data_IF_563608015035
#
_entry.id   IF_563608015035
#
_cell.length_a   1.000
_cell.length_b   1.000
_cell.length_c   1.000
_cell.angle_alpha   90.00
_cell.angle_beta   90.00
_cell.angle_gamma   90.00
#
_symmetry.space_group_name_H-M   'P 1'
#
loop_
_entity.id
_entity.type
_entity.pdbx_description
1 polymer ?
#
# COMPACT_ATOMS: atom_id res chain seq x y z
N UNK A 1 -12.49 6.10 26.64
CA UNK A 1 -13.31 4.89 26.20
C UNK A 1 -13.46 4.81 24.85
N UNK A 2 -14.10 4.66 24.38
CA UNK A 2 -14.52 3.70 22.91
C UNK A 2 -14.72 5.27 22.28
N UNK A 3 -14.37 5.68 21.14
CA UNK A 3 -14.70 6.92 20.76
C UNK A 3 -14.40 8.31 20.99
N UNK A 4 -13.38 8.37 22.32
CA UNK A 4 -12.88 9.05 22.78
C UNK A 4 -11.72 9.84 22.11
N UNK A 5 -11.48 11.41 21.96
CA UNK A 5 -10.88 11.91 21.82
C UNK A 5 -9.25 11.56 21.44
N UNK A 6 -8.55 10.92 22.61
CA UNK A 6 -7.27 9.82 22.25
C UNK A 6 -7.69 8.80 21.17
N UNK A 7 -8.91 8.26 21.26
CA UNK A 7 -9.20 7.14 20.05
C UNK A 7 -8.80 7.79 18.82
N UNK A 8 -9.92 8.93 18.68
CA UNK A 8 -9.89 9.49 17.20
C UNK A 8 -8.68 9.75 16.76
N UNK A 9 -7.40 10.68 17.71
CA UNK A 9 -6.18 10.95 17.25
C UNK A 9 -5.44 9.89 17.28
N UNK A 10 -5.64 8.51 17.61
CA UNK A 10 -4.68 7.19 17.65
C UNK A 10 -5.43 6.50 16.30
N UNK A 11 -6.58 6.60 16.22
CA UNK A 11 -7.18 6.05 14.90
C UNK A 11 -6.30 7.07 13.32
N UNK A 12 -6.68 8.45 13.54
CA UNK A 12 -5.94 9.04 12.38
C UNK A 12 -4.42 8.94 12.12
N UNK A 13 -3.63 8.61 13.57
CA UNK A 13 -2.43 8.59 13.30
C UNK A 13 -2.01 6.72 12.72
N UNK A 14 -2.46 6.09 13.32
CA UNK A 14 -2.64 4.71 12.16
C UNK A 14 -2.59 4.67 11.02
N UNK A 15 -3.67 5.27 10.51
CA UNK A 15 -4.46 5.79 9.37
C UNK A 15 -2.72 6.62 8.66
N UNK A 16 -2.30 7.52 8.80
CA UNK A 16 -1.65 8.05 8.56
C UNK A 16 0.13 7.38 7.76
N UNK A 17 -0.40 6.33 8.85
CA UNK A 17 1.33 5.68 8.76
C UNK A 17 1.60 4.22 7.98
N UNK A 18 -0.12 3.78 7.44
CA UNK A 18 -0.26 2.70 6.89
C UNK A 18 -0.65 2.89 5.08
N UNK A 19 -0.48 4.41 4.73
CA UNK A 19 -0.91 4.89 3.60
C UNK A 19 0.56 4.74 2.67
N UNK A 20 0.45 4.01 1.84
CA UNK A 20 2.23 3.73 1.29
C UNK A 20 1.66 4.54 -0.56
N UNK A 21 2.51 5.65 -0.43
CA UNK A 21 3.06 5.75 -2.18
C UNK A 21 4.07 4.83 -2.79
N UNK A 22 3.02 4.62 -3.84
CA UNK A 22 3.32 3.39 -4.32
C UNK A 22 4.56 4.22 -6.27
N UNK A 23 4.03 5.40 -6.32
CA UNK A 23 4.37 6.33 -7.55
C UNK A 23 4.61 7.98 -6.95
N UNK A 24 5.43 8.49 -7.38
CA UNK A 24 5.28 9.80 -7.40
C UNK A 24 6.08 10.37 -8.70
N UNK A 25 5.83 11.00 -9.97
CA UNK A 25 6.77 12.31 -10.78
C UNK A 25 6.99 13.12 -10.49
N UNK A 26 6.50 13.73 -9.22
CA UNK A 26 6.55 14.71 -8.83
C UNK A 26 5.43 15.97 -8.22
N UNK A 27 4.19 15.40 -8.95
CA UNK A 27 2.81 15.94 -8.58
C UNK A 27 2.75 16.03 -6.99
N UNK A 28 3.24 15.11 -6.60
CA UNK A 28 2.58 15.30 -4.88
C UNK A 28 4.38 15.65 -4.32
N UNK A 29 3.53 16.82 -3.34
CA UNK A 29 2.61 17.28 -2.50
C UNK A 29 2.13 18.17 -3.61
N UNK A 30 0.74 18.24 -3.69
CA UNK A 30 -0.23 19.10 -4.49
C UNK A 30 0.43 20.53 -3.73
N UNK A 31 -0.16 20.83 -2.80
CA UNK A 31 -0.22 22.28 -1.93
C UNK A 31 1.38 22.14 -2.08
N UNK A 32 2.31 21.66 -2.24
CA UNK A 32 3.95 22.89 -2.59
C UNK A 32 4.25 22.32 -1.20
N UNK A 33 3.70 22.09 0.00
CA UNK A 33 4.11 22.53 1.33
C UNK A 33 3.60 21.68 2.52
N UNK A 34 4.59 21.52 4.05
CA UNK A 34 4.48 20.86 5.14
C UNK A 34 2.98 22.10 6.14
N UNK A 35 3.13 23.29 5.85
CA UNK A 35 2.86 23.74 6.46
C UNK A 35 1.24 23.64 6.78
N UNK A 36 0.29 23.70 8.04
CA UNK A 36 -0.85 24.21 7.95
C UNK A 36 -1.14 25.71 8.54
N UNK A 37 -2.76 26.05 8.04
CA UNK A 37 -3.45 27.09 8.48
C UNK A 37 -3.48 27.22 9.91
N UNK A 38 -4.31 27.89 10.50
CA UNK A 38 -4.94 27.81 11.84
C UNK A 38 -6.07 27.14 11.59
N UNK A 39 -6.47 27.27 10.55
CA UNK A 39 -8.14 26.03 10.53
C UNK A 39 -7.36 24.85 10.42
N UNK A 40 -6.22 24.29 9.77
CA UNK A 40 -5.64 22.93 9.45
C UNK A 40 -5.60 22.60 8.09
N UNK A 41 -5.73 23.78 7.31
CA UNK A 41 -5.64 23.46 6.20
C UNK A 41 -4.29 23.66 5.59
N UNK A 42 -4.09 23.09 4.18
CA UNK A 42 -2.57 23.11 3.75
C UNK A 42 -2.67 24.61 3.05
N UNK A 43 -1.22 24.85 3.52
CA UNK A 43 -0.67 26.25 2.94
C UNK A 43 0.14 25.88 1.91
N UNK A 44 -1.04 26.68 0.46
CA UNK A 44 -0.22 26.34 -1.01
C UNK A 44 1.01 26.90 -0.93
N UNK A 45 1.40 27.10 -2.11
CA UNK A 45 2.79 27.24 -2.55
C UNK A 45 2.73 28.73 -2.58
N UNK A 46 2.01 29.37 -2.72
CA UNK A 46 1.87 30.86 -3.10
C UNK A 46 1.40 31.24 -4.53
N UNK A 47 1.47 29.71 -5.37
CA UNK A 47 0.48 30.59 -6.90
C UNK A 47 -0.67 30.73 -6.60
N UNK A 48 -1.51 30.78 -7.84
CA UNK A 48 -3.05 30.85 -7.85
C UNK A 48 -3.74 29.61 -7.23
N UNK A 49 -4.92 30.10 -7.03
CA UNK A 49 -5.74 29.16 -6.76
C UNK A 49 -5.91 28.14 -7.71
N UNK A 50 -5.86 26.83 -7.62
CA UNK A 50 -6.20 25.52 -7.92
C UNK A 50 -7.25 24.77 -7.81
N UNK A 51 -8.13 23.76 -8.80
CA UNK A 51 -9.23 22.82 -8.74
C UNK A 51 -8.76 21.62 -8.87
N UNK A 52 -8.94 20.78 -7.94
CA UNK A 52 -8.81 19.18 -7.27
C UNK A 52 -10.15 18.49 -8.05
N UNK A 53 -10.16 17.77 -8.87
CA UNK A 53 -11.29 17.25 -9.65
C UNK A 53 -11.10 15.49 -8.64
N UNK A 54 -12.06 15.58 -7.58
CA UNK A 54 -12.10 14.00 -7.42
C UNK A 54 -13.07 13.12 -7.72
N UNK A 55 -12.07 12.11 -8.54
CA UNK A 55 -13.40 11.09 -9.60
C UNK A 55 -13.27 9.96 -8.70
N UNK A 56 -14.33 9.26 -9.26
CA UNK A 56 -14.30 7.82 -8.79
C UNK A 56 -15.65 7.07 -8.01
N UNK A 57 -15.84 6.19 -8.15
CA UNK A 57 -16.85 5.43 -7.34
C UNK A 57 -16.82 5.46 -6.26
N UNK A 58 -15.45 5.48 -5.73
CA UNK A 58 -15.07 5.38 -3.95
C UNK A 58 -14.50 6.85 -3.12
N UNK A 59 -14.83 7.67 -4.28
CA UNK A 59 -14.45 9.23 -3.99
C UNK A 59 -15.35 9.62 -2.48
N UNK A 60 -16.67 9.24 -2.47
CA UNK A 60 -17.70 9.28 -1.41
C UNK A 60 -18.60 8.16 -0.59
N UNK A 61 -18.04 6.90 -1.11
CA UNK A 61 -17.83 5.83 -0.32
C UNK A 61 -17.46 5.78 1.30
N UNK A 62 -18.19 6.02 2.10
CA UNK A 62 -18.29 5.85 3.71
C UNK A 62 -18.08 4.51 4.36
N UNK A 63 -18.36 3.29 3.54
CA UNK A 63 -17.87 1.88 4.03
C UNK A 63 -17.53 1.57 3.87
N UNK A 64 -16.69 1.19 2.45
CA UNK A 64 -15.87 0.55 2.04
C UNK A 64 -14.26 0.38 2.51
N UNK A 65 -13.83 2.12 3.00
CA UNK A 65 -12.62 2.18 3.65
C UNK A 65 -12.40 1.43 4.85
N UNK A 66 -13.59 0.84 5.40
CA UNK A 66 -13.55 0.44 7.39
C UNK A 66 -13.34 -0.64 7.07
N UNK A 67 -13.56 -1.80 5.86
CA UNK A 67 -13.03 -2.95 5.47
C UNK A 67 -13.73 -3.72 6.17
N UNK A 68 -13.61 -4.96 5.97
CA UNK A 68 -14.30 -6.44 6.90
C UNK A 68 -14.53 -5.69 8.40
N UNK A 69 -15.44 -6.53 8.74
CA UNK A 69 -15.86 -6.88 9.99
C UNK A 69 -16.40 -5.68 10.77
N UNK A 70 -16.55 -4.93 9.90
CA UNK A 70 -16.86 -3.68 10.42
C UNK A 70 -18.55 -2.86 10.89
N UNK A 71 -18.87 -4.33 10.26
CA UNK A 71 -20.55 -4.13 11.11
C UNK A 71 -21.37 -4.56 9.45
N UNK A 72 -21.27 -3.62 8.21
CA UNK A 72 -21.52 -3.71 6.95
C UNK A 72 -20.69 -4.71 5.86
N UNK A 73 -20.14 -5.10 6.39
CA UNK A 73 -19.32 -6.61 5.34
C UNK A 73 -20.23 -8.17 5.16
N UNK A 74 -20.37 -8.58 4.33
CA UNK A 74 -21.26 -9.97 4.42
C UNK A 74 -21.02 -10.91 5.44
N UNK A 75 -20.24 -10.98 6.36
CA UNK A 75 -20.02 -11.75 7.31
C UNK A 75 -20.42 -10.99 8.25
N UNK A 76 -20.22 -9.76 8.82
CA UNK A 76 -20.77 -8.90 10.01
C UNK A 76 -22.32 -7.93 9.58
N UNK A 77 -22.94 -8.62 9.33
CA UNK A 77 -24.36 -7.81 9.05
C UNK A 77 -25.07 -7.33 9.71
N UNK A 78 -24.66 -7.14 10.63
CA UNK A 78 -25.65 -6.03 12.13
C UNK A 78 -26.14 -5.15 11.80
N UNK A 79 -25.27 -4.23 10.68
CA UNK A 79 -25.80 -2.98 10.64
C UNK A 79 -26.05 -2.76 9.01
N UNK A 80 -27.14 -2.95 8.76
CA UNK A 80 -28.00 -3.22 7.82
C UNK A 80 -27.35 -1.84 6.48
N UNK A 81 -27.46 -0.93 7.42
CA UNK A 81 -27.37 0.69 6.75
C UNK A 81 -26.01 1.46 6.98
N UNK A 82 -25.13 0.70 7.38
CA UNK A 82 -23.71 0.53 7.13
C UNK A 82 -23.36 1.52 8.82
N UNK A 83 -22.06 1.73 8.99
CA UNK A 83 -21.60 2.96 9.91
C UNK A 83 -22.63 4.49 9.68
N UNK A 84 -22.52 5.20 11.04
CA UNK A 84 -23.30 6.45 10.68
C UNK A 84 -22.24 7.40 9.73
N UNK A 85 -22.69 7.78 8.62
CA UNK A 85 -22.08 8.73 7.39
C UNK A 85 -21.21 10.42 8.27
N UNK A 86 -21.68 10.57 9.35
CA UNK A 86 -21.07 11.74 10.19
C UNK A 86 -19.53 11.24 11.18
N UNK A 87 -19.84 9.95 11.19
CA UNK A 87 -18.38 9.31 11.65
C UNK A 87 -17.09 9.22 10.67
N UNK A 88 -17.84 9.10 9.66
CA UNK A 88 -16.64 8.58 9.05
C UNK A 88 -15.74 9.87 7.71
N UNK A 89 -14.59 10.15 7.41
CA UNK A 89 -14.07 11.51 6.67
C UNK A 89 -14.05 10.33 5.19
N UNK A 90 -14.46 10.55 4.29
CA UNK A 90 -14.38 10.48 3.17
C UNK A 90 -12.93 11.10 2.39
N UNK A 91 -12.54 10.47 1.17
CA UNK A 91 -11.79 11.10 0.65
C UNK A 91 -11.97 12.76 -0.15
N UNK A 92 -13.23 12.86 -0.72
CA UNK A 92 -13.90 14.68 -0.67
C UNK A 92 -13.98 14.87 0.46
N UNK A 93 -14.36 14.25 1.46
CA UNK A 93 -14.47 15.22 2.79
C UNK A 93 -13.19 15.77 3.14
N UNK A 94 -11.99 14.76 3.38
CA UNK A 94 -10.79 15.30 3.48
C UNK A 94 -10.19 16.13 2.32
N UNK A 95 -10.78 16.14 1.18
CA UNK A 95 -9.76 16.93 0.39
C UNK A 95 -10.88 18.46 0.22
N UNK A 96 -11.98 18.64 0.82
CA UNK A 96 -12.48 19.95 0.70
C UNK A 96 -12.16 20.79 2.47
N UNK A 97 -12.24 19.96 2.94
CA UNK A 97 -11.62 20.28 4.61
C UNK A 97 -10.02 20.93 4.06
N UNK A 98 -9.73 20.57 3.71
CA UNK A 98 -8.10 20.25 4.06
C UNK A 98 -7.25 21.00 2.44
N UNK A 99 -8.06 21.44 1.24
CA UNK A 99 -7.06 22.12 0.22
C UNK A 99 -6.57 23.32 0.86
N UNK A 100 -5.58 24.00 0.70
CA UNK A 100 -5.53 25.68 0.47
C UNK A 100 -7.04 26.23 0.46
N UNK A 101 -6.80 27.72 1.28
CA UNK A 101 -7.83 28.66 0.60
C UNK A 101 -7.88 29.13 -0.56
N UNK A 102 -9.35 29.28 -0.94
CA UNK A 102 -9.41 29.40 -2.15
C UNK A 102 -9.38 28.68 -3.57
N UNK A 103 -8.60 27.42 -3.11
CA UNK A 103 -8.65 26.02 -4.05
C UNK A 103 -10.36 25.62 -4.41
N UNK A 104 -10.56 25.10 -5.09
CA UNK A 104 -11.87 24.60 -5.41
C UNK A 104 -11.42 22.86 -5.05
N UNK A 105 -12.76 22.11 -4.95
CA UNK A 105 -12.90 20.90 -4.89
C UNK A 105 -13.78 20.46 -5.85
N UNK A 106 -14.13 19.91 -7.34
CA UNK A 106 -14.98 19.48 -7.63
C UNK A 106 -15.20 17.67 -7.45
N UNK A 107 -16.45 17.06 -8.08
CA UNK A 107 -16.27 15.94 -7.45
C UNK A 107 -17.35 14.96 -8.96
N UNK A 108 -17.19 14.09 -9.26
CA UNK A 108 -18.12 13.03 -10.27
C UNK A 108 -17.79 11.53 -10.07
N UNK A 109 -19.05 10.88 -9.90
CA UNK A 109 -18.91 9.54 -9.86
C UNK A 109 -17.82 8.98 -10.88
N UNK A 110 -17.83 8.95 -11.67
CA UNK A 110 -17.56 8.37 -13.33
C UNK A 110 -17.40 6.83 -13.31
N UNK A 111 -18.05 6.25 -12.68
CA UNK A 111 -18.27 4.65 -12.24
C UNK A 111 -18.85 4.37 -11.79
N UNK A 112 -19.72 2.87 -12.21
CA UNK A 112 -20.27 1.66 -11.12
C UNK A 112 -19.52 0.71 -11.52
N UNK A 113 -19.43 0.08 -9.84
CA UNK A 113 -18.66 -1.33 -9.55
C UNK A 113 -19.20 -2.33 -9.58
N UNK A 114 -20.58 -2.49 -9.15
CA UNK A 114 -21.29 -3.38 -8.85
C UNK A 114 -22.76 -3.35 -8.63
N UNK A 115 -22.94 -4.62 -8.68
CA UNK A 115 -25.03 -4.71 -8.55
C UNK A 115 -24.85 -6.03 -8.20
N UNK A 116 -25.87 -5.89 -6.98
CA UNK A 116 -26.27 -7.68 -6.01
C UNK A 116 -27.17 -8.38 -7.22
N UNK A 117 -27.23 -9.24 -7.08
CA UNK A 117 -28.44 -10.25 -8.18
C UNK A 117 -28.52 -10.98 -6.63
N UNK A 118 -29.99 -11.90 -7.20
CA UNK A 118 -30.15 -13.30 -6.62
C UNK A 118 -29.08 -14.43 -7.72
N UNK A 119 -28.91 -15.76 -6.40
CA UNK A 119 -27.83 -16.17 -7.00
C UNK A 119 -28.85 -17.51 -8.29
N UNK A 120 -28.41 -17.10 -8.97
CA UNK A 120 -28.62 -18.39 -10.67
C UNK A 120 -29.44 -19.61 -10.35
N UNK A 121 -28.48 -19.80 -9.00
CA UNK A 121 -28.64 -21.54 -8.56
C UNK A 121 -30.23 -21.29 -7.94
N UNK A 122 -30.82 -20.15 -7.70
CA UNK A 122 -31.85 -20.57 -6.45
C UNK A 122 -31.80 -19.75 -5.53
N UNK A 123 -33.00 -19.68 -4.35
CA UNK A 123 -33.25 -18.45 -3.20
C UNK A 123 -32.64 -19.53 -2.16
N UNK A 124 -32.40 -20.61 -2.35
CA UNK A 124 -31.85 -21.79 -1.07
C UNK A 124 -30.96 -22.38 -1.75
N UNK A 125 -30.06 -23.57 -0.26
CA UNK A 125 -29.24 -24.04 -0.50
C UNK A 125 -30.10 -25.58 -0.55
N UNK A 126 -29.50 -26.80 -1.07
CA UNK A 126 -30.62 -28.00 -0.44
C UNK A 126 -30.56 -28.67 1.02
N UNK A 127 -30.14 -27.68 1.91
CA UNK A 127 -30.38 -27.67 3.41
C UNK A 127 -31.57 -26.22 3.54
N UNK A 128 -31.86 -26.07 2.58
CA UNK A 128 -33.12 -25.17 3.55
C UNK A 128 -31.88 -23.73 3.54
N UNK A 129 -30.87 -23.29 3.80
CA UNK A 129 -30.67 -21.88 3.98
C UNK A 129 -30.05 -21.29 2.76
N UNK A 130 -30.83 -20.01 3.05
CA UNK A 130 -30.72 -18.99 1.91
C UNK A 130 -29.84 -18.89 1.37
N UNK A 131 -29.30 -18.71 0.30
CA UNK A 131 -27.90 -18.77 -0.77
C UNK A 131 -28.16 -17.02 -0.84
N UNK A 132 -26.74 -16.59 -0.30
CA UNK A 132 -26.38 -15.00 -0.51
C UNK A 132 -26.61 -14.72 -1.97
N UNK A 133 -26.87 -12.90 -1.81
CA UNK A 133 -26.83 -12.45 -3.49
C UNK A 133 -25.25 -13.02 -4.29
N UNK A 134 -25.29 -12.56 -5.55
CA UNK A 134 -24.18 -12.71 -6.02
C UNK A 134 -23.36 -11.11 -6.83
N UNK A 135 -22.65 -11.48 -6.75
CA UNK A 135 -21.87 -9.78 -7.31
C UNK A 135 -22.05 -9.97 -8.67
N UNK A 136 -22.41 -8.97 -9.52
CA UNK A 136 -22.64 -8.74 -11.17
C UNK A 136 -22.18 -7.08 -11.28
N UNK A 137 -20.77 -7.26 -12.13
CA UNK A 137 -19.88 -6.01 -12.42
C UNK A 137 -20.62 -4.99 -13.56
N UNK A 138 -20.87 -3.93 -13.22
CA UNK A 138 -21.35 -2.84 -13.66
C UNK A 138 -20.68 -2.58 -14.56
N UNK A 139 -21.09 -2.83 -16.60
CA UNK A 139 -20.42 -2.14 -17.75
C UNK A 139 -19.90 -0.60 -17.20
N UNK A 140 -19.21 -0.09 -18.29
CA UNK A 140 -18.64 1.41 -18.35
C UNK A 140 -20.08 1.71 -18.67
N UNK A 141 -20.27 2.74 -18.18
CA UNK A 141 -21.23 4.04 -18.45
C UNK A 141 -20.44 5.12 -18.73
N UNK A 142 -21.03 5.41 -20.54
CA UNK A 142 -20.27 6.44 -20.95
C UNK A 142 -20.49 7.90 -20.32
N UNK A 143 -21.79 8.36 -19.55
CA UNK A 143 -22.17 9.10 -19.27
C UNK A 143 -21.30 9.55 -18.30
N UNK A 144 -21.70 8.63 -17.35
CA UNK A 144 -20.75 8.95 -15.67
C UNK A 144 -19.24 9.48 -16.01
N UNK A 145 -18.61 8.68 -17.52
CA UNK A 145 -17.44 8.90 -17.52
C UNK A 145 -17.56 10.80 -18.18
N UNK A 146 -18.14 10.50 -19.09
CA UNK A 146 -18.11 12.31 -19.43
C UNK A 146 -18.30 13.28 -18.70
N UNK A 147 -18.92 12.90 -17.36
CA UNK A 147 -18.75 13.94 -16.41
C UNK A 147 -17.69 14.01 -15.82
N UNK A 148 -16.83 12.96 -15.62
CA UNK A 148 -15.78 12.77 -14.53
C UNK A 148 -14.87 13.33 -15.93
N UNK A 149 -14.57 13.22 -17.15
CA UNK A 149 -13.84 13.42 -17.84
C UNK A 149 -13.95 15.17 -18.24
N UNK A 150 -15.31 15.39 -18.11
CA UNK A 150 -15.32 17.03 -18.27
C UNK A 150 -14.93 17.61 -16.50
N UNK A 151 -15.04 16.91 -15.52
CA UNK A 151 -14.45 17.83 -14.25
C UNK A 151 -12.82 17.88 -14.28
N UNK A 152 -12.24 16.97 -14.82
CA UNK A 152 -10.87 16.57 -15.12
C UNK A 152 -9.67 17.52 -15.73
N UNK A 153 -10.90 17.84 -17.10
CA UNK A 153 -10.27 19.01 -17.99
C UNK A 153 -10.82 20.45 -17.44
N UNK A 154 -11.53 20.30 -16.54
CA UNK A 154 -11.51 22.19 -15.85
C UNK A 154 -10.76 21.74 -14.24
N UNK A 155 -10.03 21.39 -14.46
CA UNK A 155 -9.06 20.98 -13.46
C UNK A 155 -7.62 20.85 -13.26
N UNK A 156 -6.65 21.13 -12.26
CA UNK A 156 -5.39 21.53 -12.05
C UNK A 156 -4.72 19.98 -11.79
N UNK A 157 -5.47 19.64 -11.38
CA UNK A 157 -5.31 17.68 -10.45
C UNK A 157 -6.54 16.66 -10.69
N UNK A 158 -6.49 15.67 -11.16
CA UNK A 158 -7.25 14.96 -10.90
C UNK A 158 -7.06 14.13 -9.49
N UNK A 159 -8.07 13.89 -8.83
CA UNK A 159 -7.90 12.57 -8.02
C UNK A 159 -8.61 11.30 -8.17
N UNK A 160 -8.10 10.14 -8.95
CA UNK A 160 -8.92 9.54 -9.10
C UNK A 160 -9.24 8.04 -7.75
N UNK A 161 -10.23 8.16 -7.34
CA UNK A 161 -10.55 6.98 -6.31
C UNK A 161 -11.25 5.75 -6.67
N UNK A 162 -10.62 5.04 -6.49
CA UNK A 162 -10.57 3.68 -6.83
C UNK A 162 -10.36 2.38 -6.19
N UNK A 163 -10.77 0.98 -6.43
CA UNK A 163 -10.62 0.29 -5.93
C UNK A 163 -11.99 -1.32 -5.48
N UNK A 164 -11.32 -1.66 -4.51
CA UNK A 164 -13.08 -2.98 -4.41
C UNK A 164 -13.93 -1.99 -3.37
N UNK A 165 -15.08 -1.99 -3.60
CA UNK A 165 -16.31 -2.55 -2.97
C UNK A 165 -16.43 -3.50 -1.40
N UNK A 166 -17.01 -2.98 -0.56
CA UNK A 166 -17.04 -3.91 0.51
C UNK A 166 -17.54 -5.55 0.09
N UNK A 167 -18.48 -5.43 -0.63
CA UNK A 167 -18.80 -6.61 -1.12
C UNK A 167 -18.15 -7.40 -1.43
N UNK A 168 -16.72 -7.31 -1.49
CA UNK A 168 -15.36 -7.86 -2.96
C UNK A 168 -14.42 -8.22 -1.97
N UNK A 169 -14.72 -7.59 -0.59
CA UNK A 169 -13.77 -7.97 0.82
C UNK A 169 -13.79 -8.65 1.81
N UNK A 170 -13.05 -9.79 2.28
CA UNK A 170 -13.24 -10.33 3.12
C UNK A 170 -13.77 -11.86 3.11
N UNK A 171 -14.21 -11.94 4.15
CA UNK A 171 -14.57 -14.24 4.33
C UNK A 171 -16.01 -14.23 3.13
N UNK A 172 -15.78 -15.16 2.74
CA UNK A 172 -17.03 -15.62 1.68
C UNK A 172 -17.33 -14.34 0.27
N UNK A 173 -16.31 -13.01 0.33
CA UNK A 173 -15.96 -12.17 -0.97
C UNK A 173 -15.21 -12.04 -1.41
N UNK A 174 -14.22 -13.34 -1.61
CA UNK A 174 -13.13 -13.90 -2.82
C UNK A 174 -13.73 -13.69 -4.19
N UNK A 175 -13.20 -12.62 -4.93
CA UNK A 175 -13.20 -12.60 -6.18
C UNK A 175 -11.79 -13.61 -7.29
N UNK A 176 -12.44 -14.01 -8.08
CA UNK A 176 -11.38 -14.86 -9.24
C UNK A 176 -10.62 -14.20 -10.19
N UNK A 177 -11.19 -12.74 -9.98
CA UNK A 177 -10.03 -11.78 -11.08
C UNK A 177 -9.16 -11.15 -9.68
N UNK A 178 -7.90 -10.83 -10.08
CA UNK A 178 -7.56 -9.37 -9.38
C UNK A 178 -7.49 -7.86 -10.34
N UNK A 179 -7.90 -8.07 -11.16
CA UNK A 179 -8.41 -6.62 -12.02
C UNK A 179 -9.61 -5.76 -10.62
N UNK A 180 -9.32 -4.49 -11.24
CA UNK A 180 -10.44 -3.81 -10.74
C UNK A 180 -11.85 -3.84 -11.60
N UNK A 181 -12.89 -4.13 -10.53
CA UNK A 181 -13.99 -4.53 -11.10
C UNK A 181 -14.70 -3.49 -11.65
N UNK A 182 -15.99 -4.04 -12.95
CA UNK A 182 -16.78 -2.56 -13.01
C UNK A 182 -16.27 -1.98 -14.54
N UNK A 183 -17.05 -0.47 -14.42
CA UNK A 183 -16.22 0.62 -14.74
C UNK A 183 -15.25 1.02 -14.64
N UNK A 184 -14.85 0.94 -13.71
CA UNK A 184 -13.30 1.10 -13.67
C UNK A 184 -12.01 1.51 -13.76
N UNK A 185 -11.42 0.24 -15.05
CA UNK A 185 -10.84 0.75 -15.71
C UNK A 185 -10.89 1.69 -17.16
N UNK A 186 -12.01 1.51 -17.71
CA UNK A 186 -12.02 2.57 -18.62
C UNK A 186 -12.70 3.91 -18.09
N UNK A 187 -12.85 4.08 -16.92
CA UNK A 187 -12.78 5.74 -16.32
C UNK A 187 -11.53 6.11 -16.13
N UNK A 188 -10.19 5.09 -15.71
CA UNK A 188 -8.95 5.09 -15.46
C UNK A 188 -7.82 5.94 -16.68
N UNK A 189 -8.32 4.83 -17.89
CA UNK A 189 -8.10 5.12 -19.28
C UNK A 189 -8.37 6.77 -20.25
N UNK A 190 -9.72 6.95 -19.61
CA UNK A 190 -10.55 8.25 -20.01
C UNK A 190 -10.06 9.33 -19.46
N UNK A 191 -9.97 9.09 -18.41
CA UNK A 191 -9.12 10.44 -17.34
C UNK A 191 -7.41 10.97 -17.61
N UNK A 192 -6.72 9.38 -17.93
CA UNK A 192 -5.36 9.25 -18.69
C UNK A 192 -5.16 10.31 -19.69
N UNK A 193 -6.14 10.03 -20.96
CA UNK A 193 -6.34 10.54 -22.16
C UNK A 193 -6.67 12.12 -22.22
N UNK A 194 -7.31 12.81 -20.63
CA UNK A 194 -6.78 13.97 -20.95
C UNK A 194 -6.16 14.83 -20.50
N UNK A 195 -4.90 14.06 -20.16
CA UNK A 195 -3.57 14.53 -20.03
C UNK A 195 -3.46 15.33 -18.79
N UNK A 196 -4.55 15.70 -17.83
CA UNK A 196 -4.75 16.51 -16.49
C UNK A 196 -3.64 15.65 -15.41
N UNK A 197 -2.64 15.99 -14.67
CA UNK A 197 -1.98 15.14 -13.75
C UNK A 197 -2.93 14.26 -13.42
N UNK A 198 -3.15 12.60 -13.48
CA UNK A 198 -4.04 12.12 -12.25
C UNK A 198 -2.88 11.42 -11.19
N UNK A 199 -3.80 11.57 -9.90
CA UNK A 199 -3.02 10.97 -8.60
C UNK A 199 -4.21 10.12 -8.25
N UNK A 200 -3.92 8.42 -8.75
CA UNK A 200 -4.85 7.56 -8.35
C UNK A 200 -4.39 6.97 -6.59
N UNK A 201 -5.63 7.16 -5.88
CA UNK A 201 -6.06 6.38 -4.29
C UNK A 201 -6.31 5.18 -4.92
N UNK A 202 -5.59 4.49 -4.35
CA UNK A 202 -6.13 2.84 -4.81
C UNK A 202 -6.53 2.17 -3.17
N UNK A 203 -8.11 2.44 -3.19
CA UNK A 203 -8.74 2.01 -1.97
C UNK A 203 -9.15 0.53 -2.03
N UNK A 204 -8.14 -0.59 -1.43
CA UNK A 204 -8.29 -2.36 -1.84
C UNK A 204 -7.49 -2.99 -0.97
N UNK A 205 -7.93 -3.83 -0.38
CA UNK A 205 -7.47 -4.39 0.73
C UNK A 205 -6.91 -5.83 0.14
N UNK A 206 -6.58 -5.97 -0.88
CA UNK A 206 -5.64 -6.95 -1.29
C UNK A 206 -5.09 -6.34 -2.65
N UNK A 207 -3.91 -7.11 -3.48
CA UNK A 207 -2.77 -6.66 -3.93
C UNK A 207 -3.60 -6.71 -5.66
N UNK A 208 -4.06 -5.72 -6.32
CA UNK A 208 -4.63 -6.00 -7.58
C UNK A 208 -4.35 -5.85 -8.80
N UNK A 209 -4.17 -6.28 -9.89
CA UNK A 209 -3.57 -5.97 -10.96
C UNK A 209 -3.89 -4.86 -11.91
N UNK A 210 -3.00 -3.81 -11.93
CA UNK A 210 -3.44 -2.16 -11.95
C UNK A 210 -3.18 -2.34 -13.92
N UNK A 211 -4.45 -1.64 -14.31
CA UNK A 211 -4.33 -0.64 -15.63
C UNK A 211 -2.85 -0.16 -15.87
N UNK A 212 -2.42 -0.09 -17.05
CA UNK A 212 -1.09 0.93 -17.40
C UNK A 212 -1.56 2.43 -17.01
N UNK A 213 -2.92 2.51 -17.28
CA UNK A 213 -3.48 4.29 -16.83
C UNK A 213 -3.12 4.24 -15.78
N UNK A 214 -3.33 3.10 -14.79
CA UNK A 214 -2.94 3.99 -13.59
C UNK A 214 -1.58 3.34 -12.77
N UNK A 215 -0.78 2.37 -13.53
CA UNK A 215 0.44 2.28 -13.07
C UNK A 215 1.58 3.85 -13.64
N UNK A 216 1.26 4.47 -14.90
CA UNK A 216 1.54 5.34 -15.83
C UNK A 216 0.92 6.84 -15.04
N UNK A 217 0.10 6.57 -14.06
CA UNK A 217 -0.55 8.21 -13.28
C UNK A 217 1.02 8.75 -12.59
N UNK A 218 0.88 10.07 -12.64
CA UNK A 218 1.61 10.59 -11.92
C UNK A 218 1.73 10.79 -10.46
N UNK A 219 0.92 10.02 -9.89
CA UNK A 219 1.30 9.71 -8.47
C UNK A 219 -0.07 8.26 -8.45
N UNK A 220 0.81 7.37 -7.62
CA UNK A 220 0.26 6.28 -7.07
C UNK A 220 -0.21 5.85 -5.41
N UNK A 221 -1.24 5.94 -4.94
CA UNK A 221 -0.79 5.61 -3.60
C UNK A 221 -2.12 4.33 -3.17
N UNK A 222 -1.70 3.56 -1.97
CA UNK A 222 -2.47 2.48 -1.93
C UNK A 222 -2.89 2.98 -0.37
N UNK A 223 -3.81 2.46 -0.46
CA UNK A 223 -4.81 3.10 1.30
C UNK A 223 -5.26 1.77 2.25
N UNK A 224 -4.83 0.67 1.24
CA UNK A 224 -5.90 -0.38 2.00
C UNK A 224 -7.72 0.19 2.45
N UNK A 225 -7.33 -0.41 3.82
CA UNK A 225 -8.91 -0.04 4.04
C UNK A 225 -8.45 0.69 5.17
N UNK A 226 -8.32 2.20 5.92
CA UNK A 226 -7.72 3.18 6.50
C UNK A 226 -8.69 3.64 7.45
N UNK A 227 -9.47 2.89 7.19
CA UNK A 227 -10.75 3.16 8.75
C UNK A 227 -11.34 4.66 8.48
N UNK A 228 -12.24 4.93 9.84
CA UNK A 228 -13.33 5.87 9.89
C UNK A 228 -12.40 7.36 9.63
N UNK A 229 -11.29 7.33 9.89
CA UNK A 229 -10.57 8.90 9.59
C UNK A 229 -9.39 8.97 8.05
N UNK A 230 -9.98 7.83 7.48
CA UNK A 230 -9.07 7.30 6.14
C UNK A 230 -9.15 8.48 5.24
N UNK A 231 -10.22 8.94 5.00
CA UNK A 231 -9.90 10.44 4.19
C UNK A 231 -9.41 11.24 4.54
N UNK A 232 -9.19 11.90 5.73
CA UNK A 232 -8.81 13.21 6.67
C UNK A 232 -6.97 12.25 6.21
N UNK A 233 -6.61 11.41 6.68
CA UNK A 233 -4.84 10.74 6.79
C UNK A 233 -4.60 10.79 4.86
N UNK A 234 -5.72 10.52 4.10
CA UNK A 234 -5.35 10.62 2.55
C UNK A 234 -4.71 12.17 2.21
N UNK A 235 -6.39 12.73 2.55
CA UNK A 235 -5.92 14.47 2.11
C UNK A 235 -5.12 15.18 2.76
N UNK A 236 -4.39 14.93 3.98
CA UNK A 236 -3.16 15.40 4.59
C UNK A 236 -1.95 15.02 3.66
N UNK A 237 -1.64 13.63 3.50
CA UNK A 237 -0.42 12.99 2.75
C UNK A 237 -0.76 13.49 1.29
N UNK A 238 -1.77 14.08 0.84
CA UNK A 238 -1.89 14.27 -0.81
C UNK A 238 -1.41 15.79 -0.79
N UNK A 239 -1.78 16.80 0.05
CA UNK A 239 -1.56 17.98 0.15
C UNK A 239 -0.28 18.11 0.91
N UNK A 240 0.69 17.06 1.75
CA UNK A 240 1.72 17.47 2.19
C UNK A 240 2.00 17.75 3.34
N UNK A 241 0.76 17.57 4.50
CA UNK A 241 0.67 17.77 6.05
C UNK A 241 1.31 16.52 6.79
N UNK A 242 1.15 15.13 5.61
CA UNK A 242 2.25 14.27 6.53
C UNK A 242 3.28 13.66 5.57
N UNK A 243 4.11 13.08 6.29
CA UNK A 243 4.93 12.24 5.21
C UNK A 243 4.69 11.31 4.78
N UNK A 244 5.04 10.88 3.88
CA UNK A 244 4.86 8.86 3.22
C UNK A 244 5.51 8.18 3.99
N UNK A 245 4.96 7.45 4.99
CA UNK A 245 5.56 6.26 5.89
C UNK A 245 5.45 5.24 5.56
N UNK A 246 4.40 4.57 5.14
CA UNK A 246 3.64 2.95 4.43
C UNK A 246 4.96 2.54 3.98
N UNK A 247 5.20 1.15 3.88
CA UNK A 247 5.67 -0.25 3.58
C UNK A 247 4.50 -0.81 2.86
N UNK A 248 4.72 -1.15 1.43
CA UNK A 248 4.19 -2.59 0.95
C UNK A 248 4.04 -4.11 2.05
N UNK A 249 3.25 -4.65 2.94
CA UNK A 249 3.02 -5.70 3.11
C UNK A 249 3.21 -7.40 2.65
N UNK A 250 2.64 -6.87 1.50
CA UNK A 250 2.73 -7.90 0.14
C UNK A 250 2.92 -7.18 -1.01
N UNK A 251 3.58 -8.16 -2.10
CA UNK A 251 3.75 -7.66 -3.52
C UNK A 251 2.50 -7.30 -4.14
N UNK A 252 2.34 -6.60 -5.26
CA UNK A 252 2.06 -5.95 -6.39
C UNK A 252 2.09 -6.99 -7.68
N UNK A 253 1.71 -7.77 -8.10
CA UNK A 253 1.68 -8.62 -9.65
C UNK A 253 1.40 -7.86 -10.76
N UNK A 254 2.29 -8.05 -11.55
CA UNK A 254 1.90 -6.96 -12.87
C UNK A 254 1.08 -7.93 -14.01
N UNK A 255 0.85 -9.47 -13.67
CA UNK A 255 -0.63 -10.07 -14.38
C UNK A 255 -0.67 -11.24 -13.42
N UNK A 256 -1.67 -11.39 -13.56
CA UNK A 256 -2.46 -12.89 -12.75
C UNK A 256 -1.99 -13.57 -13.02
N UNK A 257 -1.05 -14.25 -13.88
CA UNK A 257 0.14 -15.04 -14.29
C UNK A 257 0.70 -15.42 -13.48
N UNK A 258 1.54 -14.28 -12.80
CA UNK A 258 2.83 -14.45 -12.04
C UNK A 258 2.43 -14.98 -10.40
N UNK A 259 0.80 -15.14 -10.26
CA UNK A 259 0.89 -15.93 -8.59
C UNK A 259 0.89 -16.93 -8.94
N UNK A 260 1.44 -17.93 -7.27
CA UNK A 260 1.43 -16.45 -6.50
C UNK A 260 2.77 -15.62 -6.52
N UNK A 261 2.42 -14.42 -6.24
CA UNK A 261 3.69 -13.05 -6.15
C UNK A 261 4.11 -13.20 -4.56
N UNK A 262 5.11 -13.73 -4.18
CA UNK A 262 6.02 -12.81 -3.18
C UNK A 262 6.90 -13.31 -2.56
N UNK A 263 7.99 -12.10 -1.89
CA UNK A 263 8.78 -11.55 -2.26
C UNK A 263 10.20 -12.85 -1.39
N UNK A 264 9.84 -13.86 -1.08
CA UNK A 264 10.62 -14.88 -0.23
C UNK A 264 10.38 -15.94 -1.34
N UNK A 265 9.99 -15.86 -2.54
CA UNK A 265 10.20 -17.22 -3.18
C UNK A 265 11.35 -18.52 -3.51
N UNK A 266 11.04 -19.45 -3.26
CA UNK A 266 12.03 -20.62 -3.39
C UNK A 266 13.48 -19.93 -4.76
N UNK A 267 14.42 -19.99 -4.27
CA UNK A 267 15.21 -19.84 -5.61
C UNK A 267 15.02 -21.01 -6.52
N UNK A 268 15.26 -20.21 -7.61
CA UNK A 268 15.16 -21.06 -9.20
C UNK A 268 13.70 -21.31 -9.42
N UNK A 269 12.43 -20.90 -8.27
CA UNK A 269 11.47 -21.64 -8.69
C UNK A 269 11.21 -21.11 -10.31
N UNK A 270 10.95 -19.99 -10.98
CA UNK A 270 10.83 -19.81 -11.92
C UNK A 270 11.82 -18.67 -13.45
N UNK A 271 12.96 -19.28 -12.81
CA UNK A 271 14.29 -18.68 -13.61
C UNK A 271 14.36 -17.05 -13.03
N UNK A 272 14.18 -16.77 -14.40
CA UNK A 272 14.65 -15.32 -14.57
C UNK A 272 13.67 -14.42 -15.08
N UNK A 273 12.40 -14.82 -15.74
CA UNK A 273 11.62 -14.62 -16.69
C UNK A 273 10.40 -15.28 -17.01
N UNK A 274 9.62 -14.98 -17.45
CA UNK A 274 8.09 -15.39 -17.89
C UNK A 274 8.80 -15.33 -19.50
N UNK A 275 8.67 -15.81 -20.54
CA UNK A 275 8.93 -15.62 -22.01
C UNK A 275 8.17 -14.65 -22.20
N UNK A 276 7.34 -14.02 -22.17
CA UNK A 276 6.71 -12.55 -22.93
C UNK A 276 7.05 -11.33 -21.11
N UNK A 277 7.14 -12.08 -20.33
CA UNK A 277 7.26 -10.91 -18.77
C UNK A 277 8.47 -11.34 -18.22
N UNK A 278 8.50 -10.18 -17.61
CA UNK A 278 9.49 -10.00 -15.85
C UNK A 278 8.93 -10.94 -15.23
N UNK A 279 9.77 -11.80 -14.09
CA UNK A 279 9.20 -11.77 -13.03
C UNK A 279 8.78 -10.98 -11.81
N UNK A 280 9.73 -9.75 -12.06
CA UNK A 280 9.44 -8.61 -10.90
C UNK A 280 8.08 -8.59 -10.60
N UNK A 281 7.66 -7.97 -9.47
CA UNK A 281 6.32 -7.72 -9.16
C UNK A 281 6.08 -5.98 -10.08
N UNK A 282 4.91 -5.79 -9.78
CA UNK A 282 4.65 -4.37 -10.02
C UNK A 282 5.06 -3.07 -9.05
N UNK A 283 5.01 -3.67 -7.94
CA UNK A 283 5.28 -3.50 -6.43
C UNK A 283 6.19 -4.72 -5.30
N UNK A 284 7.12 -4.37 -5.16
CA UNK A 284 7.63 -5.71 -4.17
C UNK A 284 7.51 -5.34 -2.44
N UNK A 285 6.75 -6.23 -2.30
CA UNK A 285 7.46 -6.29 -0.45
C UNK A 285 8.42 -5.05 0.08
N UNK A 286 7.39 -4.27 0.84
CA UNK A 286 8.54 -2.92 1.61
C UNK A 286 8.47 -2.00 0.88
N UNK A 287 7.91 -1.84 -1.00
CA UNK A 287 7.83 -0.70 -1.12
C UNK A 287 7.12 0.36 -0.58
N UNK A 288 7.38 1.59 -0.98
CA UNK A 288 7.03 3.03 -0.68
C UNK A 288 7.79 3.94 -0.50
N UNK A 289 7.02 5.02 -1.19
CA UNK A 289 8.16 6.12 -1.19
C UNK A 289 7.96 7.16 -0.51
N UNK A 290 8.53 8.19 0.32
CA UNK A 290 8.85 9.22 1.02
C UNK A 290 8.51 10.75 -0.36
N UNK A 291 8.58 11.81 0.16
CA UNK A 291 8.33 12.98 -0.26
C UNK A 291 10.02 13.46 -0.22
N UNK A 292 11.02 12.42 0.56
CA UNK A 292 12.73 12.75 0.74
C UNK A 292 13.00 11.62 -0.07
N UNK A 293 14.51 11.73 -0.38
CA UNK A 293 15.39 11.31 -0.34
C UNK A 293 16.22 10.39 0.58
N UNK A 294 16.09 8.76 0.41
CA UNK A 294 17.10 8.33 1.53
C UNK A 294 18.47 7.79 1.20
N UNK A 295 19.57 7.82 1.32
CA UNK A 295 20.55 6.78 1.45
C UNK A 295 21.35 5.95 2.17
N UNK A 296 21.28 4.52 1.73
CA UNK A 296 22.14 3.38 2.96
C UNK A 296 23.61 3.36 2.63
N UNK A 297 24.00 3.37 3.51
CA UNK A 297 26.05 2.86 3.58
C UNK A 297 26.32 2.36 4.77
N UNK A 298 27.78 1.98 4.43
CA UNK A 298 28.50 1.17 5.32
C UNK A 298 27.70 0.50 6.18
N UNK A 299 27.21 -0.87 5.47
CA UNK A 299 26.32 -2.15 6.39
C UNK A 299 28.00 -2.78 6.85
N UNK A 300 28.02 -3.21 8.12
CA UNK A 300 28.83 -3.82 8.62
C UNK A 300 28.01 -5.05 9.69
N UNK A 301 28.13 -6.04 9.63
CA UNK A 301 28.11 -7.16 10.40
C UNK A 301 29.63 -7.45 11.47
N UNK A 302 29.38 -7.33 12.67
CA UNK A 302 29.98 -7.77 13.83
C UNK A 302 30.87 -8.84 13.67
N UNK A 303 32.55 -8.85 13.79
CA UNK A 303 33.05 -9.79 12.72
C UNK A 303 33.02 -11.17 14.41
N UNK A 304 33.38 -12.62 13.37
CA UNK A 304 33.34 -13.68 14.29
C UNK A 304 32.24 -14.92 13.89
N UNK A 305 32.60 -16.01 13.68
CA UNK A 305 31.99 -16.65 13.44
C UNK A 305 30.26 -17.36 14.89
N UNK A 306 29.04 -17.19 14.33
CA UNK A 306 28.23 -17.42 15.33
C UNK A 306 27.73 -18.55 15.98
N UNK A 307 27.34 -18.67 17.00
CA UNK A 307 26.26 -20.10 17.69
C UNK A 307 24.91 -20.14 17.30
N UNK A 308 24.04 -20.96 17.01
CA UNK A 308 22.61 -20.64 16.61
C UNK A 308 22.48 -20.68 18.03
N UNK A 309 23.05 -20.36 19.02
CA UNK A 309 22.43 -19.08 20.06
C UNK A 309 22.48 -17.62 19.77
N UNK A 310 23.34 -17.11 19.21
CA UNK A 310 23.95 -16.04 19.18
C UNK A 310 23.00 -14.77 18.77
N UNK A 311 23.89 -13.93 18.49
CA UNK A 311 22.59 -12.62 17.60
C UNK A 311 23.78 -12.18 16.52
N UNK A 312 22.84 -12.44 15.55
CA UNK A 312 23.62 -11.20 13.82
C UNK A 312 23.64 -9.59 14.87
N UNK A 313 24.78 -8.92 14.65
CA UNK A 313 24.22 -7.57 15.21
C UNK A 313 25.49 -7.02 13.61
N UNK A 314 24.42 -5.83 13.55
CA UNK A 314 25.02 -5.52 12.03
C UNK A 314 24.58 -3.14 12.95
N UNK A 315 25.23 -2.36 11.80
CA UNK A 315 25.00 -1.56 11.57
C UNK A 315 24.85 -0.67 10.52
N UNK A 316 24.29 0.13 9.36
CA UNK A 316 23.91 0.59 8.68
C UNK A 316 24.27 1.75 8.99
N UNK A 317 24.06 2.83 8.09
CA UNK A 317 24.30 4.03 8.08
C UNK A 317 22.87 4.53 7.07
N UNK A 318 22.66 5.21 7.91
CA UNK A 318 21.18 5.78 6.45
C UNK A 318 20.97 7.37 6.53
N UNK A 319 20.89 8.41 5.95
CA UNK A 319 20.95 9.30 5.14
C UNK A 319 19.87 10.33 4.79
N UNK A 320 19.10 11.14 4.86
CA UNK A 320 18.05 11.96 4.25
C UNK A 320 19.14 12.81 3.56
N UNK A 321 18.94 12.73 2.40
CA UNK A 321 19.72 13.20 1.36
C UNK A 321 18.83 14.40 1.07
N UNK A 322 17.51 14.54 1.17
CA UNK A 322 16.33 15.33 0.64
C UNK A 322 16.25 16.52 1.26
N UNK A 323 14.93 17.50 1.30
CA UNK A 323 14.63 18.79 2.08
C UNK A 323 13.43 18.66 2.96
N UNK A 324 13.29 17.29 3.20
CA UNK A 324 12.29 17.06 3.92
C UNK A 324 11.95 15.97 5.53
N UNK A 325 11.71 16.35 6.23
CA UNK A 325 12.24 15.47 7.58
C UNK A 325 11.53 13.75 6.92
N UNK A 326 11.95 12.25 7.81
CA UNK A 326 11.46 11.64 7.14
C UNK A 326 11.45 10.25 8.37
N UNK A 327 10.54 9.68 8.55
CA UNK A 327 10.32 8.52 8.88
C UNK A 327 10.51 7.65 8.21
N UNK A 328 12.09 6.54 8.20
CA UNK A 328 12.54 5.74 7.31
C UNK A 328 11.78 4.16 7.66
N UNK A 329 11.69 3.24 7.16
CA UNK A 329 11.96 1.84 7.70
C UNK A 329 13.01 1.28 7.13
N UNK A 330 14.07 1.19 7.84
CA UNK A 330 15.02 0.22 7.18
C UNK A 330 14.53 -1.70 7.53
N UNK A 331 14.68 -1.77 6.16
CA UNK A 331 14.43 -3.64 6.43
C UNK A 331 15.27 -4.38 6.54
N UNK A 332 15.67 -5.25 6.92
CA UNK A 332 16.82 -6.57 7.30
C UNK A 332 16.30 -8.27 7.01
N UNK A 333 16.94 -8.66 5.85
CA UNK A 333 16.68 -9.31 5.52
C UNK A 333 17.81 -10.71 5.56
N UNK A 334 17.29 -12.04 5.43
CA UNK A 334 18.48 -12.66 5.68
C UNK A 334 18.44 -13.75 4.60
N UNK A 335 19.66 -14.00 4.07
CA UNK A 335 19.75 -15.36 3.02
C UNK A 335 20.35 -16.20 3.21
N UNK A 336 20.04 -17.54 3.49
CA UNK A 336 21.25 -18.50 3.76
C UNK A 336 21.57 -19.04 2.73
N UNK A 337 23.13 -18.93 2.35
CA UNK A 337 23.20 -19.16 0.60
C UNK A 337 23.91 -20.70 0.16
N UNK A 338 23.54 -21.72 1.14
CA UNK A 338 23.92 -23.10 0.89
C UNK A 338 22.75 -23.83 1.73
N UNK A 339 21.54 -24.26 1.52
CA UNK A 339 20.93 -25.26 2.24
C UNK A 339 20.26 -26.19 2.11
N UNK A 340 20.19 -27.62 2.65
CA UNK A 340 19.83 -29.01 2.41
C UNK A 340 18.37 -29.51 1.92
N UNK A 341 17.63 -28.46 1.85
CA UNK A 341 16.37 -28.14 1.46
C UNK A 341 16.20 -27.12 0.63
N UNK A 342 15.21 -27.55 -0.71
CA UNK A 342 14.66 -25.85 -1.01
C UNK A 342 13.85 -25.04 -0.35
N UNK A 343 14.16 -23.74 -0.30
CA UNK A 343 13.84 -22.64 0.65
C UNK A 343 13.77 -20.94 0.10
N UNK A 344 13.47 -20.18 0.71
CA UNK A 344 13.31 -18.91 0.79
C UNK A 344 14.56 -18.14 -0.01
N UNK A 345 14.63 -17.00 -0.71
CA UNK A 345 15.56 -16.88 -1.33
C UNK A 345 16.37 -15.59 -0.37
N UNK A 346 15.22 -15.22 0.59
CA UNK A 346 15.42 -14.29 1.65
C UNK A 346 14.34 -14.09 2.06
N UNK A 347 14.47 -13.70 3.47
CA UNK A 347 13.32 -13.47 4.62
C UNK A 347 13.49 -11.99 5.79
N UNK A 348 12.17 -11.35 6.03
CA UNK A 348 12.25 -10.45 6.26
C UNK A 348 12.55 -11.18 7.83
N UNK A 349 13.99 -10.34 8.58
CA UNK A 349 13.89 -11.09 9.78
C UNK A 349 14.00 -10.08 10.77
N UNK A 350 14.30 -8.35 10.69
CA UNK A 350 14.00 -7.07 11.54
C UNK A 350 13.67 -6.20 10.89
N UNK A 351 13.44 -5.06 11.19
CA UNK A 351 12.97 -3.76 10.79
C UNK A 351 13.51 -2.66 12.03
N UNK A 352 13.41 -1.55 11.71
CA UNK A 352 14.07 -0.57 12.03
C UNK A 352 12.99 0.78 11.89
N UNK A 353 12.62 1.19 12.52
CA UNK A 353 12.00 3.09 11.73
C UNK A 353 13.22 4.24 12.62
N UNK A 354 13.31 4.78 11.84
CA UNK A 354 14.30 6.29 12.12
C UNK A 354 13.53 7.34 11.87
N UNK A 355 13.57 8.26 12.68
CA UNK A 355 13.48 9.69 12.48
C UNK A 355 15.07 10.63 11.90
N UNK A 356 14.65 11.14 10.77
CA UNK A 356 15.94 11.96 9.98
C UNK A 356 15.17 13.03 9.59
N UNK A 357 15.78 14.46 9.99
CA UNK A 357 15.53 15.73 9.71
C UNK A 357 16.72 15.79 8.07
N UNK A 358 16.38 16.81 7.09
CA UNK A 358 17.45 17.10 6.40
C UNK A 358 18.47 17.28 6.28
N UNK A 359 19.43 16.50 5.73
CA UNK A 359 21.03 16.74 5.54
C UNK A 359 21.37 15.69 6.75
N UNK A 360 20.89 14.31 7.48
CA UNK A 360 20.94 14.06 8.82
C UNK A 360 21.10 12.96 8.27
N UNK A 361 22.17 12.38 9.46
CA UNK A 361 22.34 10.34 9.01
C UNK A 361 22.39 9.92 10.86
N UNK A 362 21.96 9.06 10.62
CA UNK A 362 21.67 7.83 11.67
C UNK A 362 22.47 6.60 11.42
N UNK A 363 23.20 5.96 12.56
CA UNK A 363 24.03 4.73 12.57
C UNK A 363 22.78 3.98 13.38
N UNK A 364 22.02 2.99 12.36
CA UNK A 364 20.79 2.13 12.76
C UNK A 364 21.32 0.86 13.22
N UNK A 365 21.09 0.12 14.59
CA UNK A 365 21.54 -1.00 14.86
C UNK A 365 20.22 -2.28 14.56
N UNK A 366 20.93 -3.29 14.13
CA UNK A 366 19.98 -4.45 13.69
C UNK A 366 20.56 -5.33 14.48
N UNK A 367 19.67 -6.38 14.92
CA UNK A 367 19.70 -7.61 16.10
C UNK A 367 18.74 -8.62 14.93
N UNK A 368 19.55 -9.46 14.40
CA UNK A 368 18.61 -10.94 14.27
C UNK A 368 18.98 -12.00 15.23
N UNK A 369 18.64 -12.69 16.15
CA UNK A 369 18.88 -13.90 16.54
C UNK A 369 19.23 -14.55 15.17
N UNK A 370 20.19 -15.57 15.49
CA UNK A 370 20.52 -16.42 14.73
C UNK A 370 19.39 -17.27 14.91
N UNK A 371 19.13 -18.22 15.94
CA UNK A 371 17.75 -19.22 15.84
C UNK A 371 16.84 -18.81 14.73
N UNK A 372 16.50 -17.91 14.59
CA UNK A 372 15.11 -16.98 13.46
C UNK A 372 15.50 -17.09 12.04
N UNK A 373 17.07 -17.79 11.71
CA UNK A 373 17.52 -18.36 10.23
C UNK A 373 16.69 -19.79 10.36
N UNK A 374 16.54 -20.29 11.24
CA UNK A 374 16.12 -22.01 10.96
C UNK A 374 15.15 -21.94 9.86
N UNK A 375 15.58 -22.83 9.05
CA UNK A 375 15.21 -23.74 7.93
C UNK A 375 14.23 -25.56 8.62
N UNK A 376 13.08 -25.68 7.86
CA UNK A 376 12.63 -26.69 8.09
C UNK A 376 13.25 -27.84 7.19
N UNK A 377 14.39 -28.93 7.97
CA UNK A 377 14.77 -29.89 7.19
C UNK A 377 13.79 -31.00 6.35
N UNK A 378 14.51 -31.78 5.31
CA UNK A 378 13.54 -32.92 4.89
C UNK A 378 12.83 -33.94 5.94
N UNK A 379 12.96 -34.30 7.38
CA UNK A 379 12.53 -34.49 8.62
C UNK A 379 11.52 -33.99 8.97
N UNK A 380 11.37 -32.44 8.67
CA UNK A 380 10.63 -31.90 9.43
C UNK A 380 10.63 -31.02 10.58
N UNK A 381 12.13 -31.08 10.89
CA UNK A 381 12.48 -30.42 12.41
C UNK A 381 12.73 -29.07 11.69
N UNK A 382 12.45 -28.27 12.64
CA UNK A 382 13.29 -26.48 12.34
C UNK A 382 14.74 -27.04 13.34
N UNK A 383 15.45 -26.45 12.28
CA UNK A 383 17.10 -26.57 12.24
C UNK A 383 18.02 -25.05 11.79
N UNK A 384 18.70 -24.52 12.49
CA UNK A 384 19.70 -23.62 11.73
C UNK A 384 20.75 -24.63 11.02
N UNK A 385 21.21 -24.72 10.14
CA UNK A 385 22.26 -25.06 9.43
C UNK A 385 23.68 -24.43 9.76
N UNK A 386 24.49 -24.69 9.69
CA UNK A 386 25.81 -24.29 10.16
C UNK A 386 26.42 -23.99 8.44
N UNK A 387 26.65 -22.80 8.24
CA UNK A 387 27.27 -22.21 6.73
C UNK A 387 27.15 -21.07 6.72
N UNK A 388 27.25 -20.25 5.59
CA UNK A 388 27.11 -18.71 5.28
C UNK A 388 26.18 -18.49 5.14
N UNK A 389 25.88 -17.28 5.43
CA UNK A 389 24.37 -16.43 5.21
C UNK A 389 25.00 -14.81 4.48
N UNK A 390 24.44 -14.32 4.09
CA UNK A 390 23.86 -12.73 3.68
C UNK A 390 22.56 -12.41 4.38
N UNK A 391 23.41 -11.40 5.11
CA UNK A 391 22.37 -10.15 5.84
C UNK A 391 22.18 -9.09 4.42
N UNK A 392 21.12 -8.79 4.53
CA UNK A 392 20.81 -7.88 3.12
C UNK A 392 19.75 -6.75 4.01
N UNK A 393 20.16 -5.61 3.51
CA UNK A 393 19.83 -4.19 4.78
C UNK A 393 19.43 -3.15 3.23
N UNK A 394 18.17 -2.61 3.39
CA UNK A 394 17.63 -1.64 2.41
C UNK A 394 15.85 -1.42 2.62
N UNK A 395 15.73 -0.41 1.70
CA UNK A 395 14.44 0.41 1.77
C UNK A 395 12.68 -0.66 1.81
N UNK A 396 13.60 -1.95 0.64
CA UNK A 396 12.64 -2.88 0.43
C UNK A 396 13.15 -4.48 0.14
N UNK A 397 12.20 -5.13 -0.78
CA UNK A 397 13.26 -6.18 -0.97
C UNK A 397 13.55 -6.36 -1.72
N UNK A 398 13.48 -6.00 -2.94
CA UNK A 398 14.20 -5.18 -4.47
C UNK A 398 15.58 -5.58 -4.06
N UNK A 399 16.66 -6.28 -4.36
CA UNK A 399 17.60 -6.87 -4.64
C UNK A 399 18.48 -5.54 -4.86
N UNK A 400 18.13 -4.50 -5.88
CA UNK A 400 18.67 -3.56 -6.49
C UNK A 400 19.46 -2.47 -5.29
N UNK A 401 18.46 -2.32 -4.29
CA UNK A 401 18.69 -1.37 -3.12
C UNK A 401 18.65 -2.19 -2.13
N UNK A 402 19.61 -3.10 -2.20
CA UNK A 402 19.65 -3.55 -0.75
C UNK A 402 21.45 -3.66 -0.72
N UNK A 403 21.79 -3.46 0.28
CA UNK A 403 23.30 -3.81 0.67
C UNK A 403 23.27 -4.73 1.25
N UNK A 404 24.67 -5.55 1.27
CA UNK A 404 25.15 -7.09 1.35
C UNK A 404 26.17 -6.99 2.38
N UNK A 405 26.30 -7.89 3.08
CA UNK A 405 26.90 -8.27 4.56
C UNK A 405 27.34 -9.47 4.62
N UNK A 406 28.42 -10.77 4.32
CA UNK A 406 28.44 -11.73 4.23
C UNK A 406 28.45 -12.00 6.29
N UNK A 407 27.79 -13.25 7.32
CA UNK A 407 28.23 -14.03 8.16
C UNK A 407 28.32 -15.20 8.05
N UNK A 408 29.15 -16.28 9.05
CA UNK A 408 28.84 -17.78 9.14
C UNK A 408 28.11 -18.07 10.24
N UNK A 409 27.70 -18.83 10.52
CA UNK A 409 26.97 -20.07 11.28
C UNK A 409 27.88 -20.98 11.73
N UNK A 410 28.20 -21.73 12.80
CA UNK A 410 29.88 -22.49 13.01
C UNK A 410 28.14 -23.17 13.89
N UNK A 411 28.98 -25.20 13.74
CA UNK A 411 27.94 -26.30 14.01
C UNK A 411 27.44 -25.51 15.53
N UNK A 412 26.95 -26.23 15.79
CA UNK A 412 26.37 -26.68 17.74
C UNK A 412 27.14 -27.46 18.09
N UNK A 413 27.87 -26.83 19.24
CA UNK A 413 29.25 -27.55 19.85
C UNK A 413 28.47 -28.53 20.80
#
# INVERSE_FOLDING_TARGET
MIGSAPHAALNLEVARRSLVLLRNDGVLPLAGGFAADDAGRARGDGGPPRTVAVVGPLADDAQTQLGDWAGSSGQANWMRDGQPRDMITTVLDGLRAHVPAGWAVTHARGADILTMAPDPEGALFPDGQPRPQVVLPCPPDTALIAEAVAAAEGADYVVAVVGDRIELVGEGCSTATLNLVGGQIALLDALAATGTPMVVVLLASKPLVLPDSALDAAALLWVANPGMRGGRAIAELLLGLVEPAGRLPISFARHVGQQPTYYNQIRGQHGSRYADLTQRPAFAFGDGLSYTTVEYADLRVAPGDLAPTDTVRAEVTVRNTGTRPVLETVQAYVSDDVTSVSWADKELKAFRQVELEPGRSATVRIDVPVADCAIVDGRGVRVVEPGDFTLLVGPSSRDETLLRAPFTVRPAG
#
